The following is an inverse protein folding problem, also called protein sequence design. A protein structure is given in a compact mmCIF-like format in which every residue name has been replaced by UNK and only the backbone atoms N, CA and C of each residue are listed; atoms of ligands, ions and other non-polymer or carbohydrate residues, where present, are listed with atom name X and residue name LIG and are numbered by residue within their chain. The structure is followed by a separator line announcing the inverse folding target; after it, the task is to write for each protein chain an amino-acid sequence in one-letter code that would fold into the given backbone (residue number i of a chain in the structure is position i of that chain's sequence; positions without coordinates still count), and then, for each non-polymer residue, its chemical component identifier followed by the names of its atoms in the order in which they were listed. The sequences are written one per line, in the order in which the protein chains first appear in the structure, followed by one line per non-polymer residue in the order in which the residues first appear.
data_IF_334774584264
#
_entry.id   IF_334774584264
#
_cell.length_a   1.000
_cell.length_b   1.000
_cell.length_c   1.000
_cell.angle_alpha   90.00
_cell.angle_beta   90.00
_cell.angle_gamma   90.00
#
_symmetry.space_group_name_H-M   'P 1'
#
loop_
_entity.id
_entity.type
_entity.pdbx_description
1 polymer ?
#
# COMPACT_ATOMS: atom_id res chain seq x y z
N UNK A 1 -8.92 9.68 26.59
CA UNK A 1 -8.12 9.29 24.76
C UNK A 1 -8.54 10.31 23.90
N UNK A 2 -8.05 11.36 23.47
CA UNK A 2 -8.13 12.74 22.84
C UNK A 2 -8.12 11.74 21.39
N UNK A 3 -8.89 11.57 20.46
CA UNK A 3 -8.20 11.19 19.18
C UNK A 3 -8.43 12.51 18.37
N UNK A 4 -7.66 12.67 16.73
CA UNK A 4 -7.63 14.07 16.51
C UNK A 4 -8.28 13.68 15.11
N UNK A 5 -8.45 12.59 14.56
CA UNK A 5 -8.31 12.02 13.24
C UNK A 5 -9.29 10.91 13.40
N UNK A 6 -10.40 10.53 12.52
CA UNK A 6 -10.71 8.75 12.06
C UNK A 6 -9.85 8.91 10.54
N UNK A 7 -9.58 8.03 10.38
CA UNK A 7 -9.08 7.38 8.87
C UNK A 7 -9.90 6.21 8.49
N UNK A 8 -10.38 6.37 7.66
CA UNK A 8 -11.45 4.67 6.81
C UNK A 8 -10.24 4.60 5.69
N UNK A 9 -9.69 3.32 5.75
CA UNK A 9 -9.04 2.88 4.53
C UNK A 9 -10.20 1.90 3.54
N UNK A 10 -9.93 1.44 2.57
CA UNK A 10 -10.47 1.01 1.99
C UNK A 10 -10.15 -0.53 1.88
N UNK A 11 -10.29 -1.55 1.92
CA UNK A 11 -10.27 -3.17 2.67
C UNK A 11 -8.94 -3.44 1.24
N UNK A 12 -7.62 -3.89 2.41
CA UNK A 12 -6.64 -4.53 1.72
C UNK A 12 -6.74 -5.86 1.16
N UNK A 13 -6.70 -6.29 -0.21
CA UNK A 13 -7.10 -7.59 -0.73
C UNK A 13 -6.48 -8.05 -1.58
N UNK A 14 -5.92 -9.62 -2.15
CA UNK A 14 -4.80 -9.55 -2.65
C UNK A 14 -5.10 -10.85 -3.17
N UNK A 15 -5.42 -10.95 -4.78
CA UNK A 15 -5.48 -12.26 -5.08
C UNK A 15 -4.37 -12.90 -5.60
N UNK A 16 -4.74 -14.65 -5.29
CA UNK A 16 -4.02 -15.72 -5.49
C UNK A 16 -2.76 -15.20 -6.55
N UNK A 17 -3.41 -15.09 -7.75
CA UNK A 17 -2.00 -15.35 -9.25
C UNK A 17 -1.63 -13.60 -8.53
N UNK A 18 -2.32 -12.21 -8.09
CA UNK A 18 -1.62 -11.10 -8.11
C UNK A 18 -0.30 -11.11 -6.58
N UNK A 19 -0.78 -12.60 -6.01
CA UNK A 19 0.51 -12.43 -5.00
C UNK A 19 1.66 -13.28 -5.70
N UNK A 20 1.39 -14.33 -6.46
CA UNK A 20 2.29 -15.22 -6.94
C UNK A 20 3.20 -14.54 -8.28
N UNK A 21 2.63 -13.24 -8.60
CA UNK A 21 2.97 -12.56 -9.38
C UNK A 21 4.26 -11.77 -8.65
N UNK A 22 3.75 -11.69 -7.10
CA UNK A 22 4.54 -10.53 -6.62
C UNK A 22 5.56 -11.03 -6.07
N UNK A 23 5.61 -12.16 -5.63
CA UNK A 23 6.27 -13.28 -5.03
C UNK A 23 8.07 -13.04 -6.32
N UNK A 24 7.37 -13.81 -7.47
CA UNK A 24 8.02 -13.67 -8.32
C UNK A 24 9.00 -12.45 -8.94
N UNK A 25 8.09 -11.50 -8.57
CA UNK A 25 9.02 -10.28 -9.23
C UNK A 25 10.21 -9.85 -8.07
N UNK A 26 9.76 -10.22 -6.37
CA UNK A 26 10.41 -10.04 -5.63
C UNK A 26 11.65 -11.04 -5.84
N UNK A 27 11.80 -11.95 -5.64
CA UNK A 27 12.59 -12.95 -6.25
C UNK A 27 13.53 -12.99 -7.52
N UNK A 28 13.19 -11.99 -8.59
CA UNK A 28 14.03 -11.77 -9.38
C UNK A 28 14.70 -10.72 -9.46
N UNK A 29 14.01 -9.57 -8.76
CA UNK A 29 15.32 -8.42 -8.63
C UNK A 29 15.83 -8.23 -7.42
N UNK A 30 14.98 -8.83 -6.42
CA UNK A 30 15.66 -8.43 -4.86
C UNK A 30 16.64 -10.14 -4.34
N UNK A 31 16.14 -10.89 -5.01
CA UNK A 31 16.68 -12.21 -4.25
C UNK A 31 15.79 -13.01 -2.96
N UNK A 32 14.71 -12.22 -2.58
CA UNK A 32 14.21 -12.34 -1.61
C UNK A 32 12.25 -12.48 -2.17
N UNK A 33 11.89 -12.85 -1.05
CA UNK A 33 10.39 -13.44 -1.30
C UNK A 33 9.19 -11.91 -0.29
N UNK A 34 8.71 -11.42 -1.31
CA UNK A 34 7.24 -10.38 -0.65
C UNK A 34 6.44 -11.48 0.15
N UNK A 35 6.45 -11.89 1.10
CA UNK A 35 5.69 -13.34 1.97
C UNK A 35 4.68 -12.48 2.96
N UNK A 36 4.77 -11.16 3.54
CA UNK A 36 3.76 -10.76 4.02
C UNK A 36 2.34 -10.02 3.46
N UNK A 37 2.54 -9.88 2.11
CA UNK A 37 1.15 -9.79 1.34
C UNK A 37 0.08 -11.25 1.38
N UNK A 38 0.52 -12.25 1.95
CA UNK A 38 -0.48 -13.35 2.62
C UNK A 38 -1.24 -13.29 3.17
N UNK A 39 -0.87 -12.47 4.02
CA UNK A 39 -1.77 -12.13 5.25
C UNK A 39 -3.10 -11.51 4.85
N UNK A 40 -3.46 -10.46 3.02
CA UNK A 40 -4.04 -9.89 2.94
C UNK A 40 -4.70 -11.14 1.71
N UNK A 41 -4.32 -12.12 1.98
CA UNK A 41 -5.10 -13.06 0.82
C UNK A 41 -6.41 -13.71 0.88
N UNK A 42 -7.29 -12.45 0.75
CA UNK A 42 -9.04 -12.91 0.84
C UNK A 42 -9.63 -12.21 -0.16
N UNK A 43 -10.93 -12.84 -0.38
CA UNK A 43 -11.85 -11.92 -1.17
C UNK A 43 -13.10 -11.48 -0.97
N UNK A 44 -13.27 -9.74 -1.23
CA UNK A 44 -14.50 -9.34 -0.68
C UNK A 44 -15.68 -9.43 -0.91
N UNK A 45 -15.88 -11.31 -1.38
CA UNK A 45 -16.91 -11.13 -1.40
C UNK A 45 -18.38 -10.84 -0.86
N UNK A 46 -18.14 -10.50 -0.02
CA UNK A 46 -19.21 -10.60 1.48
C UNK A 46 -19.34 -8.64 1.15
N UNK A 47 -18.68 -8.12 0.50
CA UNK A 47 -18.85 -6.51 0.79
C UNK A 47 -19.79 -6.39 -0.94
N UNK A 48 -21.10 -5.61 -0.53
CA UNK A 48 -22.08 -4.93 -1.31
C UNK A 48 -21.65 -3.58 -1.80
N UNK A 49 -20.37 -3.35 -2.92
CA UNK A 49 -20.00 -2.43 -2.95
C UNK A 49 -20.67 -1.09 -3.28
N UNK A 50 -22.30 -1.29 -3.53
CA UNK A 50 -23.42 -0.05 -3.41
C UNK A 50 -23.61 0.39 -2.25
N UNK A 51 -23.50 -0.51 -1.28
CA UNK A 51 -23.99 -0.83 0.21
C UNK A 51 -22.47 0.30 0.52
N UNK A 52 -21.53 0.16 0.28
CA UNK A 52 -20.42 0.51 1.14
C UNK A 52 -20.15 2.62 -0.08
N UNK A 53 -20.28 2.13 -1.19
CA UNK A 53 -20.58 3.47 -1.43
C UNK A 53 -21.05 4.81 -1.31
N UNK A 54 -22.82 3.95 -0.75
CA UNK A 54 -23.85 4.79 0.08
C UNK A 54 -23.16 5.48 1.01
N UNK A 55 -22.82 4.86 2.05
CA UNK A 55 -22.39 4.70 3.49
C UNK A 55 -20.71 5.95 2.95
N UNK A 56 -20.01 5.53 2.35
CA UNK A 56 -18.61 6.69 2.53
C UNK A 56 -19.46 7.94 2.09
N UNK A 57 -20.43 8.28 1.33
CA UNK A 57 -21.17 9.79 1.10
C UNK A 57 -21.90 10.15 2.03
N UNK A 58 -22.59 9.00 2.67
CA UNK A 58 -23.71 9.03 3.87
C UNK A 58 -22.25 10.37 4.74
N UNK A 59 -21.63 9.36 5.34
CA UNK A 59 -20.12 9.72 6.14
C UNK A 59 -19.76 11.41 5.40
N UNK A 60 -19.18 11.42 4.53
CA UNK A 60 -18.86 12.95 3.76
C UNK A 60 -20.25 14.21 3.98
N UNK A 61 -20.96 13.63 3.68
CA UNK A 61 -22.11 14.42 3.65
C UNK A 61 -22.47 15.39 4.99
N UNK A 62 -21.76 15.14 5.70
CA UNK A 62 -22.05 14.80 7.42
C UNK A 62 -20.72 15.88 7.86
N UNK A 63 -21.14 16.58 8.46
CA UNK A 63 -20.38 17.73 9.75
C UNK A 63 -20.42 16.93 11.04
N UNK A 64 -18.86 16.55 11.18
CA UNK A 64 -18.36 15.50 12.60
C UNK A 64 -17.97 17.14 13.49
N UNK A 65 -17.59 16.51 14.56
CA UNK A 65 -17.08 17.52 15.55
C UNK A 65 -15.30 17.06 15.55
N UNK A 66 -14.96 15.33 14.88
CA UNK A 66 -13.61 15.03 14.41
C UNK A 66 -13.38 15.00 13.12
N UNK A 67 -12.21 15.44 12.68
CA UNK A 67 -11.85 14.67 11.36
C UNK A 67 -12.26 13.35 10.68
N UNK A 68 -12.92 13.77 9.88
CA UNK A 68 -13.35 11.84 8.88
C UNK A 68 -12.73 11.73 7.97
N UNK A 69 -11.46 11.00 7.78
CA UNK A 69 -10.95 11.31 6.38
C UNK A 69 -11.27 9.24 6.18
N UNK A 70 -11.26 9.23 4.40
CA UNK A 70 -11.70 8.19 3.49
C UNK A 70 -9.74 8.46 3.14
N UNK A 71 -9.45 7.47 3.10
CA UNK A 71 -7.91 7.36 2.01
C UNK A 71 -8.14 5.80 1.65
N UNK A 72 -7.46 5.96 0.12
CA UNK A 72 -7.98 6.75 -0.87
C UNK A 72 -8.89 7.43 -0.92
N UNK A 73 -9.65 8.85 -1.09
CA UNK A 73 -10.54 9.40 -1.42
C UNK A 73 -11.18 9.12 -2.58
N UNK A 74 -11.29 7.50 -3.20
CA UNK A 74 -11.92 7.57 -4.42
C UNK A 74 -13.12 7.70 -5.15
N UNK A 75 -13.22 7.81 -6.27
CA UNK A 75 -15.13 8.56 -6.64
C UNK A 75 -15.74 7.15 -6.71
N UNK A 76 -17.41 7.26 -6.45
CA UNK A 76 -18.06 6.27 -6.50
C UNK A 76 -17.55 5.01 -7.67
N UNK A 77 -17.33 5.65 -8.82
CA UNK A 77 -16.69 5.00 -10.04
C UNK A 77 -15.26 3.89 -9.28
N UNK A 78 -14.71 4.75 -9.29
CA UNK A 78 -13.51 4.09 -8.75
C UNK A 78 -13.36 3.22 -7.35
N UNK A 79 -14.05 3.54 -6.49
CA UNK A 79 -15.10 2.25 -5.59
C UNK A 79 -14.96 0.98 -5.98
N UNK A 80 -16.27 1.38 -6.91
CA UNK A 80 -16.67 0.06 -7.60
C UNK A 80 -15.79 -0.75 -8.42
N UNK A 81 -14.37 -0.01 -8.98
CA UNK A 81 -13.42 -0.66 -10.22
C UNK A 81 -12.76 -1.58 -8.67
N UNK A 82 -12.15 -0.85 -7.95
CA UNK A 82 -11.42 -1.17 -7.05
C UNK A 82 -11.71 -2.39 -6.38
N UNK A 83 -12.95 -2.69 -6.19
CA UNK A 83 -13.80 -3.88 -5.11
C UNK A 83 -13.99 -5.46 -6.81
N UNK A 84 -14.20 -4.33 -7.33
CA UNK A 84 -14.68 -5.44 -9.24
C UNK A 84 -13.56 -5.96 -9.72
N UNK A 85 -12.85 -4.80 -9.92
CA UNK A 85 -12.02 -4.91 -11.13
C UNK A 85 -10.59 -6.18 -10.32
N UNK A 86 -10.08 -7.38 -11.43
CA UNK A 86 -8.62 -7.71 -10.56
C UNK A 86 -7.85 -7.17 -10.33
N UNK A 87 -7.50 -5.75 -11.80
CA UNK A 87 -6.24 -4.80 -11.58
C UNK A 87 -6.80 -2.99 -11.44
N UNK A 88 -6.56 -2.88 -10.58
CA UNK A 88 -7.41 -1.27 -10.51
C UNK A 88 -6.59 -0.38 -10.79
N UNK A 89 -6.16 1.11 -11.48
CA UNK A 89 -5.72 1.67 -11.55
C UNK A 89 -6.42 3.12 -11.61
N UNK A 90 -6.14 3.63 -11.03
CA UNK A 90 -7.10 5.16 -10.28
C UNK A 90 -6.61 5.96 -11.73
N UNK A 91 -8.23 7.10 -11.75
CA UNK A 91 -7.78 7.91 -12.44
C UNK A 91 -7.71 9.59 -11.47
N UNK A 92 -7.74 9.53 -10.29
CA UNK A 92 -7.57 10.42 -9.42
C UNK A 92 -6.41 10.74 -8.56
N UNK A 93 -5.69 9.30 -8.77
CA UNK A 93 -4.39 9.30 -7.96
C UNK A 93 -3.19 9.16 -9.14
N UNK A 94 -1.96 9.20 -9.32
CA UNK A 94 -0.68 8.61 -10.07
C UNK A 94 -0.55 7.54 -9.61
N UNK A 95 -0.74 6.46 -10.89
CA UNK A 95 -0.01 5.12 -10.59
C UNK A 95 1.24 4.90 -10.53
N UNK A 96 2.38 5.83 -9.73
CA UNK A 96 3.25 5.30 -9.51
C UNK A 96 3.39 5.43 -8.17
N UNK A 97 4.09 4.66 -7.42
CA UNK A 97 4.41 4.52 -5.91
C UNK A 97 5.11 5.67 -5.69
N UNK A 98 5.50 6.15 -4.72
CA UNK A 98 6.57 7.21 -3.78
C UNK A 98 6.80 7.18 -2.59
N UNK A 99 5.81 5.84 -2.34
CA UNK A 99 6.39 5.25 -0.55
C UNK A 99 7.41 5.35 -0.01
N UNK A 100 8.39 4.04 -0.64
CA UNK A 100 9.84 4.13 -0.27
C UNK A 100 11.02 5.81 -0.15
N UNK A 101 10.65 6.67 -0.71
CA UNK A 101 10.85 7.83 -0.58
C UNK A 101 10.64 8.24 0.41
N UNK A 102 9.77 8.68 0.88
CA UNK A 102 8.99 9.32 2.26
C UNK A 102 8.82 8.68 3.52
N UNK A 103 8.53 7.40 3.36
CA UNK A 103 8.19 6.65 4.27
C UNK A 103 9.66 4.95 4.27
N UNK A 104 9.42 4.48 5.72
CA UNK A 104 10.42 3.49 6.14
C UNK A 104 9.75 2.92 7.29
N UNK A 105 9.83 1.15 6.77
CA UNK A 105 9.53 0.78 8.17
C UNK A 105 10.71 0.25 8.84
N UNK A 106 10.50 0.15 10.38
CA UNK A 106 11.66 -0.01 11.61
C UNK A 106 11.12 -0.96 12.16
N UNK A 107 11.67 -2.49 11.62
CA UNK A 107 10.46 -3.65 12.07
C UNK A 107 11.42 -3.82 13.42
N UNK A 108 10.52 -4.93 14.35
CA UNK A 108 11.06 -4.84 16.20
C UNK A 108 12.32 -5.49 16.28
N UNK A 109 12.63 -5.94 15.34
CA UNK A 109 14.24 -7.06 15.17
C UNK A 109 15.25 -5.71 14.80
N UNK A 110 14.86 -4.65 14.51
CA UNK A 110 15.96 -3.44 13.60
C UNK A 110 15.97 -3.18 12.47
N UNK A 111 15.21 -4.02 11.73
CA UNK A 111 15.45 -4.51 10.36
C UNK A 111 14.51 -2.79 9.56
N UNK A 112 15.11 -2.60 9.01
CA UNK A 112 14.83 -1.38 7.68
C UNK A 112 14.51 -1.93 6.27
N UNK A 113 13.19 -1.51 6.31
CA UNK A 113 12.05 -1.96 5.23
C UNK A 113 11.63 -1.03 4.23
N UNK A 114 12.00 -0.42 2.97
CA UNK A 114 11.20 0.32 2.42
C UNK A 114 9.36 0.32 2.14
N UNK A 115 9.20 -1.62 1.97
CA UNK A 115 8.18 -2.19 1.87
C UNK A 115 8.26 -3.68 1.52
N UNK A 116 7.41 -4.10 1.78
CA UNK A 116 7.05 -5.74 0.69
C UNK A 116 8.05 -6.74 2.00
N UNK A 117 8.75 -6.44 3.29
CA UNK A 117 9.43 -7.60 3.58
C UNK A 117 10.97 -6.91 2.60
N UNK A 118 11.68 -6.37 2.11
CA UNK A 118 12.56 -6.22 1.71
C UNK A 118 13.58 -5.70 2.80
N UNK A 119 14.84 -6.33 3.15
CA UNK A 119 15.19 -6.16 4.13
C UNK A 119 16.59 -4.78 3.17
N UNK A 120 16.84 -3.53 4.04
CA UNK A 120 17.51 -2.66 3.13
C UNK A 120 18.87 -2.89 4.13
N UNK A 121 18.50 -2.85 5.79
CA UNK A 121 20.09 -3.01 6.24
C UNK A 121 18.87 -2.89 7.94
N UNK A 122 19.86 -2.51 8.76
CA UNK A 122 19.62 -3.26 10.68
C UNK A 122 19.87 -2.31 11.20
N UNK A 123 19.23 -0.64 12.17
CA UNK A 123 19.59 0.29 12.74
C UNK A 123 20.58 -0.43 13.99
N UNK A 124 20.80 -1.71 14.27
CA UNK A 124 21.47 -1.88 15.65
C UNK A 124 22.68 -1.55 14.94
N UNK A 125 23.22 -2.55 13.63
CA UNK A 125 24.37 -2.25 12.87
C UNK A 125 24.93 -1.02 12.03
N UNK A 126 23.74 -0.64 11.18
CA UNK A 126 24.70 0.85 10.68
C UNK A 126 23.56 1.93 10.76
N UNK A 127 23.87 3.10 11.01
CA UNK A 127 23.28 4.71 11.20
C UNK A 127 21.96 4.37 9.60
N UNK A 128 20.76 5.18 10.32
CA UNK A 128 19.46 5.19 9.16
C UNK A 128 20.09 5.81 8.47
N UNK A 129 20.60 6.80 8.27
CA UNK A 129 21.02 7.82 7.40
C UNK A 129 21.86 7.05 6.28
N UNK A 130 22.85 6.32 6.70
CA UNK A 130 23.41 4.87 5.78
C UNK A 130 22.87 4.05 5.11
N UNK A 131 21.98 3.69 5.66
CA UNK A 131 20.81 2.09 5.08
C UNK A 131 20.01 3.00 4.41
N UNK A 132 19.32 4.45 4.66
CA UNK A 132 18.50 4.33 3.54
C UNK A 132 19.45 5.16 2.34
N UNK A 133 20.75 5.19 2.48
CA UNK A 133 21.41 5.67 0.67
C UNK A 133 22.25 4.68 0.72
N UNK A 134 22.19 3.55 0.99
CA UNK A 134 22.87 2.22 0.40
C UNK A 134 22.44 2.08 -1.04
N UNK A 135 22.78 0.89 -1.45
CA UNK A 135 22.75 0.63 -2.56
C UNK A 135 22.09 -0.82 -2.21
N UNK A 136 21.19 -1.22 -1.63
CA UNK A 136 20.22 -2.14 -1.37
C UNK A 136 18.90 -1.10 -1.20
N UNK A 137 18.83 -0.32 -0.72
CA UNK A 137 17.47 0.94 -0.89
C UNK A 137 17.59 1.87 -1.91
N UNK A 138 18.40 2.06 -2.67
CA UNK A 138 18.49 2.50 -4.03
C UNK A 138 18.14 1.59 -5.00
N UNK A 139 18.29 0.45 -5.44
CA UNK A 139 18.33 -0.25 -6.15
C UNK A 139 16.68 -0.81 -5.94
N UNK A 140 16.20 -0.88 -5.08
CA UNK A 140 14.99 -0.95 -4.35
C UNK A 140 13.90 0.64 -5.50
N UNK A 141 14.32 1.26 -5.20
CA UNK A 141 14.01 2.84 -5.64
C UNK A 141 13.94 2.50 -6.77
N UNK A 142 15.42 2.08 -7.85
CA UNK A 142 15.30 2.08 -9.02
C UNK A 142 14.30 1.20 -9.71
N UNK A 143 14.32 0.01 -9.38
CA UNK A 143 13.45 -0.64 -9.72
C UNK A 143 12.12 -0.36 -9.86
N UNK A 144 11.92 0.16 -8.84
CA UNK A 144 10.03 0.65 -8.38
C UNK A 144 9.89 1.51 -9.26
N UNK A 145 10.59 2.69 -9.53
CA UNK A 145 10.64 3.39 -10.46
C UNK A 145 10.08 3.61 -11.82
N UNK A 146 11.14 2.50 -12.32
CA UNK A 146 11.34 1.99 -13.62
C UNK A 146 10.16 1.27 -13.51
N UNK A 147 9.13 0.02 -12.88
CA UNK A 147 7.95 0.05 -13.13
C UNK A 147 7.13 0.33 -12.43
N UNK A 148 7.19 1.44 -12.08
CA UNK A 148 5.85 2.66 -11.01
C UNK A 148 5.54 1.58 -10.82
N UNK A 149 5.15 0.23 -10.39
CA UNK A 149 4.98 -0.11 -9.50
C UNK A 149 4.54 -1.79 -9.54
N UNK A 150 4.61 -2.28 -7.73
CA UNK A 150 4.71 -3.65 -7.59
C UNK A 150 3.46 -4.38 -8.00
N UNK A 151 3.48 -5.69 -8.51
CA UNK A 151 1.71 -6.23 -8.53
C UNK A 151 0.68 -6.22 -7.88
N UNK A 152 1.16 -6.43 -6.13
CA UNK A 152 0.18 -5.82 -5.41
C UNK A 152 0.49 -4.59 -4.82
N UNK A 153 0.96 -3.51 -5.68
CA UNK A 153 0.70 -1.96 -4.92
C UNK A 153 -0.12 -1.27 -5.20
N UNK A 154 -1.50 -1.45 -6.09
CA UNK A 154 -2.87 -1.13 -6.47
C UNK A 154 -3.72 -0.95 -5.20
N UNK A 155 -3.45 -2.25 -4.31
CA UNK A 155 -4.29 -2.78 -3.07
C UNK A 155 -3.53 -1.98 -1.62
N UNK A 156 -2.27 -0.85 -2.35
CA UNK A 156 -1.92 -0.68 -0.68
C UNK A 156 -2.03 0.91 -0.90
N UNK A 157 -2.75 1.33 0.54
CA UNK A 157 -2.85 2.87 0.83
C UNK A 157 -2.08 3.57 0.47
N UNK A 158 -0.51 3.09 0.93
CA UNK A 158 0.64 4.11 0.41
C UNK A 158 1.08 4.57 -0.93
N UNK A 159 0.42 3.44 -1.60
CA UNK A 159 -0.07 3.72 -3.63
C UNK A 159 -0.43 5.27 -3.57
N UNK A 160 -0.89 5.33 -3.54
CA UNK A 160 -2.13 6.54 -3.19
C UNK A 160 -1.85 7.92 -2.45
N UNK A 161 -0.58 7.65 -1.93
CA UNK A 161 0.05 9.15 -1.17
C UNK A 161 0.54 9.72 -2.33
N UNK A 162 0.27 11.05 -2.75
CA UNK A 162 0.59 12.40 -3.53
C UNK A 162 -0.12 12.50 -4.59
#
# INVERSE_FOLDING_TARGET
MNVNCLIFLHLIFVKEDELNRQIAVFRELFQTESIHWAGYRYKPDGIDVEILVKKIEEIKSRKYKMPIVIHPDFTREEIIRYYREPVFLSKSYSNTCIAPWTSVYVLPNGDISPCSSFVAGNIKNESFKKIWNNQKFRHFRTELREKKYFPVCHRCCEFYKH
#
